data_IF_432672600133
#
_entry.id   IF_432672600133
#
_cell.length_a   1.000
_cell.length_b   1.000
_cell.length_c   1.000
_cell.angle_alpha   90.00
_cell.angle_beta   90.00
_cell.angle_gamma   90.00
#
_symmetry.space_group_name_H-M   'P 1'
#
loop_
_entity.id
_entity.type
_entity.pdbx_description
1 polymer ?
#
# COMPACT_ATOMS: atom_id res chain seq x y z
N UNK A 1 6.93 -9.31 -9.67
CA UNK A 1 6.38 -8.76 -8.95
C UNK A 1 7.86 -8.66 -7.83
N UNK A 2 8.59 -7.70 -7.73
CA UNK A 2 9.98 -7.42 -6.96
C UNK A 2 9.43 -7.57 -5.37
N UNK A 3 8.66 -6.94 -5.22
CA UNK A 3 8.40 -6.15 -3.63
C UNK A 3 7.00 -6.17 -2.96
N UNK A 4 6.21 -6.36 -2.06
CA UNK A 4 4.83 -6.06 -1.78
C UNK A 4 4.82 -5.20 -0.66
N UNK A 5 4.23 -4.68 -0.47
CA UNK A 5 3.91 -3.73 1.35
C UNK A 5 2.64 -3.48 1.47
N UNK A 6 1.81 -3.26 2.50
CA UNK A 6 0.50 -3.76 3.05
C UNK A 6 0.60 -1.83 3.23
N UNK A 7 -0.66 -1.69 2.77
CA UNK A 7 -0.47 -0.03 2.49
C UNK A 7 -1.41 0.29 4.22
N UNK A 8 -1.59 1.42 4.70
CA UNK A 8 -1.64 2.39 6.10
C UNK A 8 -2.01 3.91 5.80
N UNK A 9 -3.59 4.36 5.95
CA UNK A 9 -3.54 5.62 5.55
C UNK A 9 -4.43 6.21 6.47
N UNK A 10 -3.50 7.55 6.46
CA UNK A 10 -4.30 8.76 7.46
C UNK A 10 -5.87 8.77 7.35
N UNK A 11 -6.43 8.68 6.38
CA UNK A 11 -7.71 9.24 5.77
C UNK A 11 -8.25 8.68 4.47
N UNK A 12 -9.69 8.02 4.44
CA UNK A 12 -10.40 7.82 3.40
C UNK A 12 -9.64 8.74 2.00
N UNK A 13 -9.88 9.52 1.56
CA UNK A 13 -9.85 10.42 0.87
C UNK A 13 -8.17 10.20 0.28
N UNK A 14 -7.17 10.06 0.99
CA UNK A 14 -5.94 10.08 0.44
C UNK A 14 -6.38 8.41 0.32
N UNK A 15 -7.08 7.26 0.63
CA UNK A 15 -6.92 5.94 0.06
C UNK A 15 -7.51 6.12 -1.17
N UNK A 16 -8.76 6.67 -1.70
CA UNK A 16 -9.28 6.21 -2.85
C UNK A 16 -8.37 7.29 -3.74
N UNK A 17 -8.03 8.31 -3.47
CA UNK A 17 -6.68 8.78 -4.21
C UNK A 17 -5.71 7.88 -4.62
N UNK A 18 -5.42 7.12 -3.66
CA UNK A 18 -3.83 6.53 -4.31
C UNK A 18 -4.31 5.13 -5.04
N UNK A 19 -5.60 4.75 -4.27
CA UNK A 19 -6.26 3.36 -4.86
C UNK A 19 -6.76 3.72 -6.46
N UNK A 20 -6.90 4.77 -7.01
CA UNK A 20 -7.46 5.37 -8.11
C UNK A 20 -6.26 5.48 -8.79
N UNK A 21 -5.52 5.87 -8.51
CA UNK A 21 -3.69 6.25 -8.91
C UNK A 21 -2.74 5.06 -9.25
N UNK A 22 -2.73 4.15 -8.49
CA UNK A 22 -2.66 2.90 -8.37
C UNK A 22 -2.93 1.65 -8.89
N UNK A 23 -3.85 1.65 -9.00
CA UNK A 23 -5.35 0.59 -8.99
C UNK A 23 -4.71 -0.97 -10.08
N UNK A 24 -4.08 -1.05 -10.57
CA UNK A 24 -3.48 -2.14 -11.49
C UNK A 24 -2.40 -2.64 -10.53
N UNK A 25 -1.69 -1.79 -9.71
CA UNK A 25 -0.79 -2.56 -8.95
C UNK A 25 -1.03 -2.71 -7.49
N UNK A 26 -2.51 -2.57 -7.14
CA UNK A 26 -3.31 -2.73 -5.54
C UNK A 26 -3.54 -4.27 -5.47
N UNK A 27 -3.30 -5.31 -4.95
CA UNK A 27 -4.13 -6.63 -4.17
C UNK A 27 -4.76 -6.08 -2.60
N UNK A 28 -5.54 -7.28 -2.47
CA UNK A 28 -5.75 -7.74 -1.48
C UNK A 28 -5.68 -8.84 -0.75
N UNK A 29 -5.27 -9.00 0.63
CA UNK A 29 -4.47 -9.78 1.02
C UNK A 29 -5.71 -10.67 2.12
N UNK A 30 -5.21 -12.27 2.22
CA UNK A 30 -6.37 -13.14 3.14
C UNK A 30 -6.99 -12.58 4.19
N UNK A 31 -6.72 -11.77 4.90
CA UNK A 31 -7.16 -10.80 5.94
C UNK A 31 -7.94 -9.79 5.40
N UNK A 32 -7.97 -9.44 4.47
CA UNK A 32 -8.67 -8.07 3.42
C UNK A 32 -7.46 -6.93 4.18
N UNK A 33 -6.45 -7.00 3.84
CA UNK A 33 -5.57 -5.76 4.08
C UNK A 33 -4.98 -4.94 2.43
N UNK A 34 -5.03 -3.94 2.01
CA UNK A 34 -4.88 -3.76 0.94
C UNK A 34 -2.66 -3.52 0.65
N UNK A 35 -2.47 -4.04 -0.23
CA UNK A 35 -1.43 -4.41 -0.59
C UNK A 35 -0.90 -4.01 -1.88
N UNK A 36 0.20 -2.80 -2.01
CA UNK A 36 0.97 -2.68 -3.29
C UNK A 36 1.96 -3.65 -3.56
N UNK A 37 1.46 -3.81 -4.89
CA UNK A 37 2.40 -4.80 -5.63
C UNK A 37 3.81 -3.73 -6.65
N UNK A 38 4.77 -3.12 -6.02
CA UNK A 38 6.51 -3.26 -6.91
C UNK A 38 6.65 -3.75 -7.96
N UNK A 39 6.97 -3.48 -8.48
CA UNK A 39 7.18 -4.71 -10.00
C UNK A 39 8.98 -4.37 -9.74
N UNK A 40 9.27 -3.28 -8.98
CA UNK A 40 11.04 -2.92 -9.27
C UNK A 40 11.17 -2.30 -8.11
N UNK A 41 12.48 -2.22 -7.58
CA UNK A 41 12.69 -0.83 -6.28
C UNK A 41 11.99 0.21 -6.63
N UNK A 42 12.91 1.14 -7.86
CA UNK A 42 12.36 2.16 -8.24
C UNK A 42 10.98 2.41 -8.17
N UNK A 43 10.09 1.90 -8.81
CA UNK A 43 8.66 1.60 -8.64
C UNK A 43 8.09 2.02 -7.32
N UNK A 44 8.20 1.07 -6.09
CA UNK A 44 8.21 1.48 -4.99
C UNK A 44 8.91 3.11 -4.39
N UNK A 45 10.13 3.69 -4.75
CA UNK A 45 11.01 4.72 -3.96
C UNK A 45 10.20 5.91 -4.63
N UNK A 46 9.53 5.97 -5.78
CA UNK A 46 9.01 6.48 -6.36
C UNK A 46 7.27 7.13 -6.01
N UNK A 47 6.90 6.04 -5.51
CA UNK A 47 5.54 5.90 -5.40
C UNK A 47 5.28 6.72 -3.98
N UNK A 48 6.36 6.06 -3.31
CA UNK A 48 6.72 6.48 -1.66
C UNK A 48 6.70 8.17 -1.87
N UNK A 49 7.77 8.51 -2.71
CA UNK A 49 8.23 10.13 -2.87
C UNK A 49 6.58 11.13 -3.09
N UNK A 50 5.71 10.56 -4.40
CA UNK A 50 5.04 11.07 -4.36
C UNK A 50 3.51 10.76 -3.64
N UNK A 51 3.65 9.90 -2.80
CA UNK A 51 2.68 9.47 -1.92
C UNK A 51 3.56 9.76 -0.20
N UNK A 52 3.72 10.84 0.08
CA UNK A 52 4.74 11.14 1.23
C UNK A 52 3.44 10.46 2.55
N UNK A 53 2.35 10.64 2.48
CA UNK A 53 1.15 10.63 3.83
C UNK A 53 0.72 9.15 3.68
N UNK A 54 0.91 7.90 2.97
CA UNK A 54 0.84 6.84 2.67
C UNK A 54 1.73 5.87 3.32
N UNK A 55 1.65 5.03 4.29
CA UNK A 55 2.14 4.01 4.85
C UNK A 55 2.91 2.79 4.31
N UNK A 56 3.94 2.42 4.15
CA UNK A 56 4.20 1.33 3.18
C UNK A 56 5.32 0.19 4.48
N UNK A 57 4.28 -0.61 5.01
CA UNK A 57 4.80 -1.59 5.71
C UNK A 57 5.60 -2.93 4.90
N UNK A 58 6.82 -3.14 5.39
CA UNK A 58 7.53 -4.54 4.76
C UNK A 58 6.95 -5.62 5.62
N UNK A 59 6.35 -5.54 6.63
CA UNK A 59 6.01 -6.24 7.53
C UNK A 59 4.61 -6.31 8.20
N UNK A 60 3.76 -7.17 8.22
CA UNK A 60 2.16 -7.37 9.40
C UNK A 60 2.55 -8.18 10.56
N UNK A 61 1.41 -8.58 11.30
CA UNK A 61 1.32 -9.61 12.21
C UNK A 61 0.37 -10.57 11.33
N UNK A 62 0.13 -11.65 11.76
CA UNK A 62 -0.45 -12.73 10.95
C UNK A 62 -2.14 -12.41 11.47
N UNK A 63 -3.18 -12.63 10.72
CA UNK A 63 -4.38 -12.37 11.22
C UNK A 63 -4.57 -10.63 11.34
N UNK A 64 -3.59 -9.70 11.04
CA UNK A 64 -3.88 -8.81 11.63
C UNK A 64 -4.81 -7.75 10.65
N UNK A 65 -6.04 -7.24 10.76
CA UNK A 65 -6.46 -5.85 9.83
C UNK A 65 -5.70 -4.72 10.20
N UNK A 66 -4.93 -3.53 8.98
CA UNK A 66 -4.35 -2.47 9.05
C UNK A 66 -5.71 -1.59 8.79
N UNK A 67 -6.21 -1.15 10.02
CA UNK A 67 -7.07 -0.04 9.98
C UNK A 67 -6.82 1.23 9.79
N UNK A 68 -5.73 1.93 10.51
CA UNK A 68 -5.51 3.21 10.41
C UNK A 68 -4.02 3.05 10.24
N UNK A 69 -3.13 4.33 9.85
CA UNK A 69 -1.79 4.85 10.06
C UNK A 69 -1.57 5.68 11.43
#
# INVERSE_FOLDING_TARGET
>A
ISTARWLTFPDEATRKNFEKDRAAAIATDVDGNPVFLATHRSTLQVTMERWPKVGFRATREHGQRLTHA
#
